data_IF_536697707158
#
_entry.id   IF_536697707158
#
_cell.length_a   1.000
_cell.length_b   1.000
_cell.length_c   1.000
_cell.angle_alpha   90.00
_cell.angle_beta   90.00
_cell.angle_gamma   90.00
#
_symmetry.space_group_name_H-M   'P 1'
#
loop_
_entity.id
_entity.type
_entity.pdbx_description
1 polymer ?
#
# COMPACT_ATOMS: atom_id res chain seq x y z
N UNK A 1 -19.81 33.52 12.59
CA UNK A 1 -18.62 32.06 12.78
C UNK A 1 -18.84 31.62 11.58
N UNK A 2 -18.02 31.10 10.40
CA UNK A 2 -18.36 30.44 9.79
C UNK A 2 -18.59 29.18 10.21
N UNK A 3 -19.51 28.63 9.48
CA UNK A 3 -20.13 26.93 9.50
C UNK A 3 -19.79 26.33 9.70
N UNK A 4 -18.30 26.13 9.04
CA UNK A 4 -17.32 24.50 9.03
C UNK A 4 -16.77 24.90 10.67
N UNK A 5 -16.48 25.36 11.57
CA UNK A 5 -15.55 25.43 12.64
C UNK A 5 -15.91 24.72 13.49
N UNK A 6 -17.39 24.62 13.89
CA UNK A 6 -17.80 23.91 15.54
C UNK A 6 -18.22 22.53 14.80
N UNK A 7 -18.02 22.21 13.70
CA UNK A 7 -18.20 20.49 13.68
C UNK A 7 -17.19 20.05 13.33
N UNK A 8 -15.83 20.82 12.36
CA UNK A 8 -14.82 19.88 12.77
C UNK A 8 -14.13 19.62 13.90
N UNK A 9 -14.40 20.44 14.64
CA UNK A 9 -14.45 20.31 16.21
C UNK A 9 -15.08 19.09 16.98
N UNK A 10 -15.72 18.66 16.34
CA UNK A 10 -16.55 17.70 17.22
C UNK A 10 -16.06 16.40 16.75
N UNK A 11 -16.14 15.86 14.95
CA UNK A 11 -14.66 15.31 14.68
C UNK A 11 -13.56 14.99 15.10
N UNK A 12 -12.96 16.34 15.15
CA UNK A 12 -11.93 16.37 16.42
C UNK A 12 -11.71 15.61 18.09
N UNK A 13 -12.81 15.64 18.22
CA UNK A 13 -12.72 15.44 19.86
C UNK A 13 -13.62 13.72 19.72
N UNK A 14 -14.13 13.54 18.79
CA UNK A 14 -14.60 12.07 18.28
C UNK A 14 -13.39 11.47 18.27
N UNK A 15 -12.21 11.79 17.72
CA UNK A 15 -11.06 11.07 17.27
C UNK A 15 -10.30 11.36 18.74
N UNK A 16 -10.50 12.23 19.51
CA UNK A 16 -9.59 11.86 20.70
C UNK A 16 -9.83 10.74 21.82
N UNK A 17 -11.62 10.56 21.72
CA UNK A 17 -11.89 9.43 22.60
C UNK A 17 -11.36 8.28 21.62
N UNK A 18 -11.73 7.85 20.80
CA UNK A 18 -11.13 6.79 19.94
C UNK A 18 -9.72 6.55 20.33
N UNK A 19 -8.67 7.47 20.05
CA UNK A 19 -7.21 7.79 20.65
C UNK A 19 -6.99 7.52 22.31
N UNK A 20 -7.94 7.77 23.03
CA UNK A 20 -8.05 7.51 24.43
C UNK A 20 -8.79 5.97 24.56
N UNK A 21 -9.59 5.31 24.25
CA UNK A 21 -9.85 3.91 24.55
C UNK A 21 -9.29 2.99 23.29
N UNK A 22 -8.18 3.50 22.63
CA UNK A 22 -7.71 2.04 21.53
C UNK A 22 -7.55 1.11 21.90
N UNK A 23 -6.48 1.02 23.61
CA UNK A 23 -5.72 -0.18 23.91
C UNK A 23 -7.07 -0.40 25.32
N UNK A 24 -7.63 0.01 25.66
CA UNK A 24 -8.75 -0.71 26.74
C UNK A 24 -9.89 -1.71 25.88
N UNK A 25 -10.91 -0.87 25.05
CA UNK A 25 -11.85 -0.83 24.98
C UNK A 25 -11.56 -0.56 22.53
N UNK A 26 -11.20 -1.56 22.41
CA UNK A 26 -10.84 -1.36 20.88
C UNK A 26 -12.08 -1.59 20.33
N UNK A 27 -13.57 -2.24 20.30
CA UNK A 27 -14.79 -1.87 19.58
C UNK A 27 -15.02 -0.56 19.79
N UNK A 28 -14.95 0.20 21.46
CA UNK A 28 -15.35 1.74 21.27
C UNK A 28 -14.59 2.28 20.20
N UNK A 29 -13.52 2.57 20.40
CA UNK A 29 -12.38 2.90 19.75
C UNK A 29 -13.07 2.73 18.47
N UNK A 30 -12.93 1.97 17.69
CA UNK A 30 -13.55 1.47 15.91
C UNK A 30 -14.42 2.93 15.87
N UNK A 31 -15.72 2.62 16.74
CA UNK A 31 -16.84 3.07 16.85
C UNK A 31 -16.89 4.50 16.41
N UNK A 32 -15.87 4.87 17.73
CA UNK A 32 -15.31 6.50 17.24
C UNK A 32 -14.64 6.58 15.93
N UNK A 33 -13.60 6.02 15.74
CA UNK A 33 -13.06 6.33 14.33
C UNK A 33 -13.81 6.45 13.23
N UNK A 34 -15.08 5.53 13.29
CA UNK A 34 -15.76 5.49 12.57
C UNK A 34 -17.26 6.14 12.15
N UNK A 35 -17.18 7.07 13.62
CA UNK A 35 -17.82 7.99 13.28
C UNK A 35 -17.48 9.52 12.75
N UNK A 36 -15.99 9.82 13.65
CA UNK A 36 -15.22 10.57 13.19
C UNK A 36 -14.97 10.51 11.61
N UNK A 37 -14.91 9.67 10.84
CA UNK A 37 -14.65 9.38 9.54
C UNK A 37 -16.10 9.98 8.49
N UNK A 38 -16.88 9.60 9.09
CA UNK A 38 -18.32 9.83 9.00
C UNK A 38 -18.98 11.66 8.64
N UNK A 39 -18.20 11.82 9.98
CA UNK A 39 -19.10 13.35 10.22
C UNK A 39 -17.58 14.34 9.44
N UNK A 40 -16.97 13.45 9.58
CA UNK A 40 -15.78 14.76 8.17
C UNK A 40 -16.20 14.11 6.90
N UNK A 41 -17.03 13.23 6.75
CA UNK A 41 -17.15 13.23 5.50
C UNK A 41 -18.75 14.03 5.07
N UNK A 42 -19.48 14.44 6.02
CA UNK A 42 -20.21 14.97 6.07
C UNK A 42 -20.23 16.65 5.78
N UNK A 43 -18.93 16.82 6.14
CA UNK A 43 -18.73 18.07 6.27
C UNK A 43 -17.94 18.64 4.85
N UNK A 44 -17.20 17.41 4.09
CA UNK A 44 -16.32 17.06 2.94
C UNK A 44 -17.60 17.56 1.87
N UNK A 45 -18.85 16.65 1.78
CA UNK A 45 -20.53 16.90 1.05
C UNK A 45 -21.05 18.51 1.20
N UNK A 46 -20.54 19.29 2.05
CA UNK A 46 -21.35 20.47 1.74
C UNK A 46 -19.88 21.28 1.26
N UNK A 47 -18.69 20.61 1.93
CA UNK A 47 -17.24 21.66 1.56
C UNK A 47 -16.45 20.90 0.94
N UNK A 48 -16.19 20.22 -0.12
CA UNK A 48 -15.12 19.35 -0.89
C UNK A 48 -14.02 20.02 -0.89
N UNK A 49 -13.76 21.61 -0.70
CA UNK A 49 -12.42 21.78 -0.39
C UNK A 49 -11.89 22.28 1.60
N UNK A 50 -12.51 21.61 1.92
CA UNK A 50 -12.42 21.94 3.48
C UNK A 50 -11.10 20.34 3.79
N UNK A 51 -9.96 21.19 3.69
CA UNK A 51 -8.80 20.79 4.79
C UNK A 51 -8.53 20.19 5.43
N UNK A 52 -9.61 20.57 6.77
CA UNK A 52 -9.59 20.41 8.29
C UNK A 52 -10.19 18.90 8.15
N UNK A 53 -11.59 18.83 8.11
CA UNK A 53 -12.46 17.47 7.28
C UNK A 53 -11.63 16.77 6.46
N UNK A 54 -10.66 16.72 5.83
CA UNK A 54 -9.93 16.12 4.75
C UNK A 54 -9.16 15.35 5.79
N UNK A 55 -8.26 15.85 6.33
CA UNK A 55 -7.56 15.36 7.21
C UNK A 55 -7.92 14.31 8.85
N UNK A 56 -9.01 14.92 9.15
CA UNK A 56 -9.51 14.48 9.92
C UNK A 56 -10.60 12.89 9.67
N UNK A 57 -10.82 13.15 8.40
CA UNK A 57 -11.47 12.24 7.81
C UNK A 57 -10.50 10.38 7.56
N UNK A 58 -9.06 11.45 6.97
CA UNK A 58 -7.46 10.26 6.29
C UNK A 58 -7.44 9.59 7.98
N UNK A 59 -7.17 10.39 9.02
CA UNK A 59 -6.63 10.28 10.26
C UNK A 59 -7.26 9.06 10.69
N UNK A 60 -8.72 9.10 10.87
CA UNK A 60 -10.03 8.20 11.69
C UNK A 60 -9.68 7.30 10.80
N UNK A 61 -10.07 7.18 9.30
CA UNK A 61 -9.42 6.01 8.39
C UNK A 61 -8.66 4.97 8.47
N UNK A 62 -7.05 5.71 8.90
CA UNK A 62 -6.05 5.38 9.36
C UNK A 62 -6.30 4.32 10.76
N UNK A 63 -6.68 5.06 11.83
CA UNK A 63 -6.39 4.39 12.88
C UNK A 63 -7.35 3.65 12.88
N UNK A 64 -8.67 3.64 12.19
CA UNK A 64 -9.44 2.18 11.94
C UNK A 64 -8.35 0.94 11.95
N UNK A 65 -7.77 0.92 10.50
CA UNK A 65 -6.99 0.06 10.50
C UNK A 65 -5.73 -0.45 11.99
N UNK A 66 -5.37 0.80 12.38
CA UNK A 66 -4.74 0.47 13.42
C UNK A 66 -4.82 -0.53 14.81
N UNK A 67 -6.24 -0.10 14.85
CA UNK A 67 -7.25 -0.89 16.18
C UNK A 67 -7.51 -2.16 15.60
N UNK A 68 -7.98 -2.52 14.29
CA UNK A 68 -8.05 -3.58 14.13
C UNK A 68 -6.69 -4.39 13.89
N UNK A 69 -6.14 -4.33 13.70
CA UNK A 69 -4.19 -4.95 13.47
C UNK A 69 -4.11 -5.17 14.96
N UNK A 70 -4.48 -3.80 15.73
CA UNK A 70 -3.26 -3.91 17.23
C UNK A 70 -4.44 -5.20 18.00
N UNK A 71 -5.41 -4.85 18.07
CA UNK A 71 -6.33 -6.06 18.70
C UNK A 71 -6.56 -7.05 17.52
N UNK A 72 -6.03 -7.54 16.99
CA UNK A 72 -6.50 -8.98 15.68
C UNK A 72 -7.99 -9.06 15.14
N UNK A 73 -8.35 -8.21 14.89
CA UNK A 73 -9.89 -7.86 14.72
C UNK A 73 -10.02 -8.41 13.35
N UNK A 74 -11.28 -8.75 13.00
CA UNK A 74 -11.51 -9.39 11.54
C UNK A 74 -12.63 -8.91 11.05
N UNK A 75 -12.98 -7.92 10.83
CA UNK A 75 -14.08 -7.01 10.14
C UNK A 75 -13.78 -7.45 8.41
N UNK A 76 -12.76 -8.22 7.91
CA UNK A 76 -11.94 -8.24 7.03
C UNK A 76 -12.73 -9.59 6.10
N UNK A 77 -13.32 -10.78 6.81
CA UNK A 77 -13.91 -11.41 6.81
C UNK A 77 -15.59 -11.72 6.64
N UNK A 78 -15.57 -11.11 7.70
CA UNK A 78 -17.08 -10.92 8.39
C UNK A 78 -17.56 -9.67 9.09
N UNK A 79 -18.33 -8.81 8.41
CA UNK A 79 -18.90 -7.55 8.96
C UNK A 79 -19.01 -7.50 10.56
N UNK A 80 -18.66 -6.62 11.32
CA UNK A 80 -18.03 -6.55 12.69
C UNK A 80 -19.70 -5.06 12.96
N UNK A 81 -19.76 -5.14 13.97
CA UNK A 81 -20.44 -3.71 14.76
C UNK A 81 -19.67 -3.46 15.63
N UNK A 82 -19.64 -2.41 15.67
CA UNK A 82 -18.49 -1.40 16.54
C UNK A 82 -19.32 -0.29 16.95
N UNK A 83 -18.73 0.36 18.05
CA UNK A 83 -19.37 1.19 19.04
C UNK A 83 -20.02 0.53 20.65
N UNK A 84 -20.10 1.77 21.18
CA UNK A 84 -20.30 1.55 22.65
C UNK A 84 -21.37 0.40 22.32
N UNK A 85 -22.41 0.57 21.55
CA UNK A 85 -23.58 0.08 21.38
C UNK A 85 -24.12 -0.46 20.37
N UNK A 86 -22.78 -0.40 19.43
CA UNK A 86 -23.10 -1.65 18.51
C UNK A 86 -23.62 -0.73 17.29
N UNK A 87 -23.50 0.24 17.58
CA UNK A 87 -24.13 1.65 16.76
C UNK A 87 -23.72 1.37 14.95
N UNK A 88 -22.46 1.35 14.58
CA UNK A 88 -21.92 1.07 13.44
C UNK A 88 -21.41 -0.26 13.27
N UNK A 89 -22.16 -0.21 11.63
CA UNK A 89 -21.32 -2.06 10.89
C UNK A 89 -19.91 -1.62 10.07
N UNK A 90 -19.03 -2.08 10.84
CA UNK A 90 -17.95 -2.26 9.84
C UNK A 90 -17.37 -3.34 8.93
N UNK A 91 -17.35 -2.91 7.64
CA UNK A 91 -16.94 -3.85 6.42
C UNK A 91 -15.91 -3.00 5.51
N UNK A 92 -15.95 -4.11 4.02
CA UNK A 92 -15.51 -3.92 3.30
C UNK A 92 -16.11 -4.06 1.55
N UNK A 93 -15.72 -3.27 0.84
CA UNK A 93 -16.32 -3.50 -0.35
C UNK A 93 -15.28 -4.57 -1.16
N UNK A 94 -15.44 -6.04 -1.24
CA UNK A 94 -14.89 -6.71 -1.97
C UNK A 94 -14.54 -6.67 -3.50
N UNK A 95 -12.94 -6.64 -4.23
CA UNK A 95 -12.90 -6.58 -4.91
C UNK A 95 -12.83 -8.22 -5.73
N UNK A 96 -13.06 -8.29 -7.26
CA UNK A 96 -13.19 -9.05 -8.36
C UNK A 96 -11.55 -10.49 -8.32
N UNK A 97 -10.99 -9.25 -7.72
CA UNK A 97 -9.40 -9.99 -7.91
C UNK A 97 -9.12 -10.44 -6.64
N UNK A 98 -8.58 -12.29 -6.55
CA UNK A 98 -8.44 -12.73 -5.59
C UNK A 98 -7.39 -12.04 -4.70
N UNK A 99 -6.31 -11.51 -5.23
CA UNK A 99 -5.21 -11.16 -4.89
C UNK A 99 -5.55 -9.66 -3.93
N UNK A 100 -6.68 -9.38 -4.04
CA UNK A 100 -7.08 -7.70 -3.65
C UNK A 100 -8.02 -8.21 -2.47
N UNK A 101 -7.76 -9.09 -1.77
CA UNK A 101 -8.32 -9.40 -0.39
C UNK A 101 -7.82 -8.87 0.94
N UNK A 102 -8.27 -7.84 1.64
CA UNK A 102 -7.79 -7.64 2.97
C UNK A 102 -7.43 -8.08 3.72
N UNK A 103 -8.08 -9.60 3.58
CA UNK A 103 -7.87 -10.64 4.90
C UNK A 103 -7.06 -11.35 4.93
N UNK A 104 -5.96 -11.24 3.51
CA UNK A 104 -5.02 -11.56 3.10
C UNK A 104 -3.57 -11.27 3.70
N UNK A 105 -3.50 -9.96 4.34
CA UNK A 105 -3.00 -8.53 4.27
C UNK A 105 -2.84 -7.65 6.03
N UNK A 106 -1.16 -8.15 6.70
CA UNK A 106 -0.84 -7.00 7.19
C UNK A 106 -1.41 -5.56 6.68
N UNK A 107 -2.35 -5.23 7.23
CA UNK A 107 -2.51 -3.31 6.94
C UNK A 107 -1.76 -2.60 7.85
N UNK A 108 -0.84 -1.54 7.51
CA UNK A 108 -0.29 -1.03 8.47
C UNK A 108 -0.30 0.50 7.91
N UNK A 109 -1.22 1.52 8.66
CA UNK A 109 -1.27 2.92 8.15
C UNK A 109 0.15 3.46 7.89
N UNK A 110 0.42 4.34 7.08
CA UNK A 110 1.85 4.78 6.48
C UNK A 110 2.17 6.28 7.42
N UNK A 111 1.27 6.94 8.23
CA UNK A 111 1.11 7.42 9.32
C UNK A 111 2.17 7.31 10.43
N UNK A 112 2.36 6.14 10.50
CA UNK A 112 2.81 5.43 11.57
C UNK A 112 4.14 5.21 11.20
N UNK A 113 4.61 5.07 10.32
CA UNK A 113 6.34 4.73 9.75
C UNK A 113 6.96 5.85 10.01
N UNK A 114 7.95 5.81 10.50
CA UNK A 114 9.44 7.03 10.28
C UNK A 114 10.24 6.08 9.74
N UNK A 115 10.58 6.55 8.50
CA UNK A 115 11.91 5.96 8.11
C UNK A 115 12.77 7.07 7.74
N UNK A 116 14.05 6.48 7.57
CA UNK A 116 15.20 6.80 7.19
C UNK A 116 16.10 6.25 6.90
N UNK A 117 16.85 6.66 5.92
CA UNK A 117 17.92 5.97 4.94
C UNK A 117 18.51 6.48 3.67
N UNK A 118 19.53 6.12 2.76
CA UNK A 118 20.00 6.50 1.82
C UNK A 118 18.96 6.35 0.60
N UNK A 119 18.49 5.17 0.52
CA UNK A 119 18.19 4.48 -0.30
C UNK A 119 16.38 5.39 -0.36
N UNK A 120 15.89 6.19 0.66
CA UNK A 120 14.42 6.85 1.05
C UNK A 120 14.88 8.14 0.93
N UNK A 121 15.28 8.92 0.56
CA UNK A 121 15.66 10.31 1.07
C UNK A 121 15.05 11.07 1.09
N UNK A 122 14.08 11.05 -0.24
CA UNK A 122 12.93 11.94 -0.28
C UNK A 122 11.71 11.04 0.19
N UNK A 123 10.84 11.61 0.12
CA UNK A 123 9.38 11.19 1.20
C UNK A 123 8.11 11.87 0.00
N UNK A 124 8.12 10.45 -1.09
CA UNK A 124 7.07 10.64 -1.75
C UNK A 124 5.75 10.79 -1.83
N UNK A 125 5.28 11.44 -1.22
CA UNK A 125 3.66 11.39 -0.89
C UNK A 125 2.51 12.56 -1.94
N UNK A 126 1.12 12.13 -1.88
CA UNK A 126 0.54 12.85 -2.87
C UNK A 126 -0.62 13.01 -1.71
N UNK A 127 -1.10 14.62 -1.78
CA UNK A 127 -2.17 14.77 -1.18
C UNK A 127 -3.40 14.50 -1.35
N UNK A 128 -4.53 14.48 -1.04
CA UNK A 128 -5.44 13.99 -1.37
C UNK A 128 -6.89 12.96 0.03
N UNK A 129 -7.67 12.56 -0.57
CA UNK A 129 -8.51 11.62 0.25
C UNK A 129 -7.92 10.26 0.46
N UNK A 130 -8.60 9.69 1.35
CA UNK A 130 -8.24 8.34 2.12
C UNK A 130 -6.89 8.21 2.88
N UNK A 131 -6.66 7.20 3.71
CA UNK A 131 -5.46 6.71 4.65
C UNK A 131 -4.75 5.54 3.55
N UNK A 132 -3.41 6.52 3.42
CA UNK A 132 -2.42 5.87 3.12
C UNK A 132 -1.97 4.56 3.68
N UNK A 133 -1.55 3.48 3.15
CA UNK A 133 -1.45 2.16 3.85
C UNK A 133 -0.47 1.24 3.00
N UNK A 134 0.41 0.49 4.03
CA UNK A 134 1.61 -0.49 3.73
C UNK A 134 0.70 -2.39 3.73
N UNK A 135 0.35 -2.36 2.61
CA UNK A 135 -0.37 -4.05 2.50
C UNK A 135 1.46 -5.27 2.63
N UNK A 136 1.27 -5.38 3.69
CA UNK A 136 2.24 -6.67 3.94
C UNK A 136 1.56 -8.00 3.94
N UNK A 137 2.28 -8.58 2.91
CA UNK A 137 1.93 -10.43 3.30
C UNK A 137 3.39 -11.18 3.11
N UNK A 138 3.26 -12.38 3.57
CA UNK A 138 4.27 -13.37 2.92
C UNK A 138 3.98 -14.41 2.27
N UNK A 139 4.89 -15.11 1.43
CA UNK A 139 4.16 -16.02 0.64
C UNK A 139 5.08 -16.84 0.83
N UNK A 140 4.32 -18.32 0.10
CA UNK A 140 5.55 -19.42 0.68
C UNK A 140 6.05 -19.19 -0.97
N UNK A 141 7.30 -20.18 -1.19
CA UNK A 141 7.98 -20.24 -2.39
C UNK A 141 7.35 -20.28 -3.61
N UNK A 142 5.91 -21.21 -3.92
CA UNK A 142 5.85 -21.80 -4.52
C UNK A 142 4.66 -20.89 -5.39
N UNK A 143 3.94 -20.04 -4.21
CA UNK A 143 3.47 -18.41 -4.38
C UNK A 143 4.06 -17.59 -4.91
N UNK A 144 4.92 -17.24 -4.38
CA UNK A 144 6.12 -16.41 -4.88
C UNK A 144 6.47 -16.60 -6.45
N UNK A 145 7.07 -17.84 -6.29
CA UNK A 145 7.35 -17.94 -7.72
C UNK A 145 5.83 -17.74 -9.17
N UNK A 146 4.73 -18.87 -8.48
CA UNK A 146 3.86 -18.15 -9.27
C UNK A 146 3.49 -16.90 -9.73
N UNK A 147 3.40 -15.75 -9.15
CA UNK A 147 3.28 -14.65 -9.21
C UNK A 147 4.23 -13.85 -9.51
N UNK A 148 5.55 -14.07 -9.59
CA UNK A 148 6.62 -13.60 -9.97
C UNK A 148 7.07 -12.43 -9.41
N UNK A 149 6.78 -12.45 -8.10
CA UNK A 149 7.07 -11.59 -7.02
C UNK A 149 8.27 -12.07 -5.90
N UNK A 150 8.85 -11.34 -5.07
CA UNK A 150 9.45 -11.86 -3.60
C UNK A 150 7.93 -12.58 -2.70
N UNK A 151 9.18 -13.30 -1.67
CA UNK A 151 8.12 -14.06 -0.92
C UNK A 151 7.58 -12.73 0.31
N UNK A 152 8.10 -11.94 0.42
CA UNK A 152 7.80 -10.71 0.87
C UNK A 152 7.13 -9.79 0.48
N UNK A 153 6.03 -9.53 -0.09
CA UNK A 153 5.01 -8.17 -0.28
C UNK A 153 5.11 -7.03 0.81
N UNK A 154 5.27 -5.73 0.21
CA UNK A 154 4.93 -4.97 0.55
C UNK A 154 4.52 -3.63 -0.41
N UNK A 155 3.34 -3.42 -0.49
CA UNK A 155 2.45 -2.55 -1.50
C UNK A 155 1.89 -1.17 -0.83
N UNK A 156 1.81 -0.50 -1.24
CA UNK A 156 1.42 1.18 -1.09
C UNK A 156 -0.31 0.64 -1.78
N UNK A 157 -0.95 0.74 -0.15
CA UNK A 157 -2.64 1.49 -1.30
C UNK A 157 -2.81 2.26 -0.29
N UNK A 158 -4.49 2.76 -0.81
CA UNK A 158 -5.05 4.05 -0.44
C UNK A 158 -6.54 3.64 0.77
N UNK A 159 -6.49 3.36 1.63
CA UNK A 159 -8.43 3.86 2.27
C UNK A 159 -8.88 4.40 2.36
N UNK A 160 -10.40 4.34 1.52
CA UNK A 160 -11.61 5.07 1.80
C UNK A 160 -12.28 4.76 2.02
N UNK A 161 -13.49 5.15 3.44
CA UNK A 161 -14.73 4.67 3.78
C UNK A 161 -15.73 5.60 3.29
N UNK A 162 -17.04 4.66 2.56
CA UNK A 162 -18.29 5.59 2.45
C UNK A 162 -19.72 4.88 3.48
N UNK A 163 -20.38 5.90 3.15
CA UNK A 163 -21.53 5.19 4.57
C UNK A 163 -23.25 4.70 4.02
N UNK A 164 -23.46 4.07 4.04
CA UNK A 164 -25.11 3.42 3.93
C UNK A 164 -25.64 3.86 5.81
N UNK A 165 -25.93 4.67 5.47
CA UNK A 165 -26.71 4.96 6.69
C UNK A 165 -25.42 4.33 8.08
N UNK A 166 -25.46 3.21 8.94
CA UNK A 166 -24.55 3.12 9.96
C UNK A 166 -23.80 2.15 9.56
N UNK A 167 -23.66 1.67 7.83
CA UNK A 167 -22.66 0.73 7.75
C UNK A 167 -21.52 1.50 7.22
N UNK A 168 -20.30 1.39 7.92
CA UNK A 168 -18.89 1.78 7.43
C UNK A 168 -18.47 1.08 6.02
N UNK A 169 -17.89 1.21 5.33
CA UNK A 169 -17.63 0.33 3.82
C UNK A 169 -16.55 0.92 3.40
N UNK A 170 -15.32 0.15 3.65
CA UNK A 170 -13.95 0.31 3.16
C UNK A 170 -13.56 -0.03 2.21
N UNK A 171 -13.13 0.86 1.15
CA UNK A 171 -12.61 0.40 -0.02
C UNK A 171 -11.21 0.38 -0.29
N UNK A 172 -10.71 -0.35 -0.76
CA UNK A 172 -8.77 -0.14 -1.02
C UNK A 172 -8.62 -0.06 -2.76
N UNK A 173 -8.14 1.13 -2.15
CA UNK A 173 -8.03 1.96 -4.08
C UNK A 173 -5.76 1.42 -3.96
N UNK A 174 -5.59 1.56 -5.31
CA UNK A 174 -4.21 1.85 -5.92
C UNK A 174 -3.94 2.43 -6.40
N UNK A 175 -2.86 3.64 -5.50
CA UNK A 175 -2.41 4.75 -5.80
C UNK A 175 -1.66 4.76 -7.11
N UNK A 176 -0.92 3.51 -7.68
CA UNK A 176 -0.28 3.66 -8.83
C UNK A 176 -1.18 2.99 -10.03
N UNK A 177 -2.42 2.84 -10.08
CA UNK A 177 -3.21 2.25 -11.07
C UNK A 177 -4.42 3.72 -11.10
N UNK A 178 -5.00 4.31 -9.65
CA UNK A 178 -5.69 5.47 -9.89
C UNK A 178 -5.09 6.93 -9.85
N UNK A 179 -5.38 8.11 -10.00
CA UNK A 179 -4.88 9.56 -9.49
C UNK A 179 -5.62 10.11 -9.21
N UNK A 180 -7.33 9.70 -8.78
CA UNK A 180 -8.53 10.26 -8.66
C UNK A 180 -9.72 8.68 -7.61
N UNK A 181 -10.07 9.14 -6.99
CA UNK A 181 -11.64 8.68 -6.13
C UNK A 181 -12.88 8.68 -6.33
N UNK A 182 -13.62 8.36 -6.00
CA UNK A 182 -15.02 9.25 -6.13
C UNK A 182 -15.53 8.42 -4.35
N UNK A 183 -15.55 9.79 -3.81
CA UNK A 183 -16.50 9.52 -2.51
C UNK A 183 -17.38 9.97 -2.41
N UNK A 184 -18.88 9.72 -1.97
CA UNK A 184 -19.83 10.60 -1.42
C UNK A 184 -20.41 11.48 -2.45
N UNK A 185 -20.00 10.57 -4.12
CA UNK A 185 -20.71 11.68 -5.04
C UNK A 185 -19.65 12.81 -5.66
N UNK A 186 -18.41 12.85 -4.97
CA UNK A 186 -17.69 14.13 -5.21
C UNK A 186 -16.39 12.96 -5.97
N UNK A 187 -15.81 13.61 -6.56
CA UNK A 187 -14.30 13.34 -7.20
C UNK A 187 -12.72 13.79 -6.25
N UNK A 188 -12.01 13.41 -5.84
CA UNK A 188 -10.95 13.86 -5.16
C UNK A 188 -9.56 13.15 -5.71
N UNK A 189 -8.60 13.99 -5.57
CA UNK A 189 -7.55 13.39 -5.93
C UNK A 189 -6.94 12.03 -4.94
N UNK A 190 -6.28 11.18 -5.08
CA UNK A 190 -6.37 9.82 -3.91
C UNK A 190 -5.08 9.99 -3.23
N UNK A 191 -5.28 9.59 -1.92
CA UNK A 191 -3.96 10.31 -1.52
C UNK A 191 -3.04 9.29 -1.71
N UNK A 192 -1.77 9.22 -0.80
CA UNK A 192 -1.09 8.17 -1.59
C UNK A 192 0.52 8.68 -0.76
N UNK A 193 0.94 7.87 -0.23
CA UNK A 193 2.11 7.13 0.56
C UNK A 193 3.38 6.12 -0.60
N UNK A 194 3.93 7.00 -1.40
CA UNK A 194 4.60 6.22 -2.25
C UNK A 194 6.23 5.04 -2.31
N UNK A 195 6.46 6.05 -1.05
CA UNK A 195 7.78 5.51 -0.61
C UNK A 195 7.79 4.43 0.95
N UNK A 196 6.55 4.79 1.75
CA UNK A 196 6.56 3.74 2.99
C UNK A 196 6.47 2.24 2.22
N UNK A 197 6.29 1.73 1.37
CA UNK A 197 5.83 0.25 1.38
C UNK A 197 7.96 -0.35 0.96
N UNK A 198 8.81 1.24 -0.09
CA UNK A 198 9.53 0.46 -0.24
C UNK A 198 10.72 0.80 0.78
N UNK A 199 10.47 1.47 1.79
CA UNK A 199 11.24 1.98 3.03
C UNK A 199 10.57 0.46 3.83
N UNK A 200 9.74 0.22 4.38
CA UNK A 200 9.97 -1.15 4.95
C UNK A 200 9.66 -2.13 4.46
N UNK A 201 10.07 -2.23 3.46
CA UNK A 201 10.90 -3.53 2.38
C UNK A 201 11.83 -3.19 2.75
N UNK A 202 12.59 -2.73 2.60
CA UNK A 202 14.42 -2.14 2.88
C UNK A 202 14.75 -2.61 4.49
N UNK A 203 13.80 -2.18 5.39
CA UNK A 203 14.10 -2.13 6.83
C UNK A 203 13.86 -3.55 7.16
N UNK A 204 13.05 -4.45 6.79
CA UNK A 204 12.91 -5.63 7.05
C UNK A 204 13.52 -6.45 6.38
N UNK A 205 13.67 -6.94 4.98
CA UNK A 205 14.21 -7.79 4.21
C UNK A 205 15.84 -7.32 3.61
N UNK A 206 16.34 -5.90 4.34
CA UNK A 206 17.54 -5.48 4.19
C UNK A 206 18.29 -5.94 2.64
N UNK A 207 17.44 -6.07 1.24
CA UNK A 207 18.28 -6.93 0.76
C UNK A 207 19.59 -6.12 -0.19
N UNK A 208 19.95 -4.65 0.30
CA UNK A 208 21.22 -3.92 0.11
C UNK A 208 22.35 -4.78 0.74
N UNK A 209 22.53 -5.47 2.14
CA UNK A 209 23.43 -6.43 2.40
C UNK A 209 23.56 -7.62 1.95
N UNK A 210 23.05 -8.04 0.86
CA UNK A 210 23.20 -9.36 -0.06
C UNK A 210 24.36 -9.23 -1.03
N UNK A 211 24.42 -8.18 -1.68
CA UNK A 211 25.46 -7.77 -2.66
C UNK A 211 26.85 -8.81 -2.61
N UNK A 212 27.76 -8.52 -1.58
CA UNK A 212 28.96 -9.10 -1.18
C UNK A 212 28.78 -10.38 -1.20
N UNK A 213 28.26 -10.95 -0.21
CA UNK A 213 27.47 -12.58 -0.45
C UNK A 213 26.95 -13.21 -1.30
N UNK A 214 26.04 -12.58 -2.19
CA UNK A 214 26.46 -12.93 -3.66
C UNK A 214 26.91 -12.76 -5.28
N UNK A 215 28.39 -12.10 -4.74
CA UNK A 215 29.11 -12.53 -5.74
C UNK A 215 30.29 -13.24 -5.00
N UNK A 216 30.19 -13.26 -3.90
CA UNK A 216 31.21 -14.59 -3.14
C UNK A 216 31.02 -16.17 -3.23
N UNK A 217 29.62 -16.03 -3.45
CA UNK A 217 28.77 -17.58 -3.00
C UNK A 217 27.74 -17.76 -3.74
N UNK A 218 27.65 -17.81 -5.19
CA UNK A 218 26.44 -17.44 -5.77
C UNK A 218 25.49 -18.50 -5.88
N UNK A 219 25.86 -19.87 -5.91
CA UNK A 219 25.57 -21.02 -5.73
C UNK A 219 24.00 -21.25 -4.06
N UNK A 220 24.65 -20.35 -3.45
CA UNK A 220 23.72 -20.16 -1.85
C UNK A 220 22.55 -19.37 -1.75
N UNK A 221 22.69 -18.74 -3.53
CA UNK A 221 21.84 -17.63 -3.75
C UNK A 221 20.93 -18.20 -4.80
N UNK A 222 20.97 -19.22 -5.37
CA UNK A 222 20.37 -19.75 -7.20
C UNK A 222 18.63 -19.11 -6.93
N UNK A 223 18.24 -19.55 -5.80
CA UNK A 223 16.76 -19.20 -6.04
C UNK A 223 16.75 -17.59 -5.96
N UNK A 224 17.39 -16.94 -5.82
CA UNK A 224 17.24 -15.07 -6.16
C UNK A 224 17.30 -15.06 -7.02
N UNK A 225 17.84 -15.25 -8.28
CA UNK A 225 17.63 -15.49 -9.68
C UNK A 225 16.72 -15.21 -10.43
N UNK A 226 15.68 -14.36 -10.42
CA UNK A 226 14.59 -14.18 -11.35
C UNK A 226 13.60 -12.76 -11.46
N UNK A 227 12.76 -12.67 -12.19
CA UNK A 227 12.35 -11.47 -12.20
C UNK A 227 11.13 -11.61 -11.42
N UNK A 228 11.28 -10.22 -10.62
CA UNK A 228 9.87 -10.38 -9.95
C UNK A 228 9.32 -8.68 -10.41
N UNK A 229 7.93 -8.69 -9.73
CA UNK A 229 7.55 -7.56 -9.74
C UNK A 229 7.19 -6.94 -8.37
N UNK A 230 6.90 -5.53 -8.32
CA UNK A 230 6.69 -5.21 -6.76
C UNK A 230 5.34 -4.60 -6.96
N UNK A 231 4.74 -4.40 -8.02
CA UNK A 231 3.00 -4.06 -8.90
C UNK A 231 2.55 -4.85 -9.68
N UNK A 232 0.97 -5.31 -9.42
CA UNK A 232 0.20 -5.57 -9.43
C UNK A 232 0.04 -5.32 -11.20
N UNK A 233 0.18 -5.95 -12.02
CA UNK A 233 0.47 -6.63 -13.77
C UNK A 233 -1.20 -5.78 -14.25
N UNK A 234 0.26 -4.53 -15.33
CA UNK A 234 -1.41 -3.81 -15.89
C UNK A 234 -1.15 -4.28 -17.39
N UNK A 235 -1.63 -4.36 -18.39
CA UNK A 235 -1.06 -4.42 -19.63
C UNK A 235 -1.58 -3.51 -20.34
N UNK A 236 -2.06 -2.50 -19.84
CA UNK A 236 -1.92 -0.83 -20.41
C UNK A 236 -0.50 -0.44 -20.44
N UNK A 237 0.34 -0.38 -19.26
CA UNK A 237 1.65 -0.06 -19.28
C UNK A 237 2.44 -0.67 -19.52
N UNK A 238 3.36 0.24 -20.40
CA UNK A 238 4.70 -0.28 -20.83
C UNK A 238 5.70 -0.83 -19.66
N UNK A 239 6.12 -2.40 -19.41
CA UNK A 239 6.78 -2.65 -19.08
C UNK A 239 8.70 -2.04 -18.48
N UNK A 240 9.39 -1.37 -17.57
CA UNK A 240 10.82 -0.81 -17.39
C UNK A 240 11.20 -2.34 -16.70
N UNK A 241 11.75 -3.23 -17.12
CA UNK A 241 12.91 -4.44 -16.72
C UNK A 241 14.41 -3.64 -15.83
N UNK A 242 14.23 -3.28 -14.90
CA UNK A 242 15.71 -3.13 -14.16
C UNK A 242 16.02 -3.96 -14.03
N UNK A 243 17.93 -3.63 -14.55
CA UNK A 243 18.49 -5.29 -14.04
C UNK A 243 20.30 -4.56 -13.00
N UNK A 244 20.11 -5.09 -11.84
CA UNK A 244 21.41 -4.34 -10.81
C UNK A 244 22.79 -4.80 -11.70
N UNK A 245 23.52 -4.55 -11.44
CA UNK A 245 24.74 -4.84 -11.51
C UNK A 245 25.87 -5.25 -10.55
N UNK A 246 27.04 -5.48 -11.04
CA UNK A 246 28.27 -5.89 -10.23
C UNK A 246 28.46 -5.90 -8.48
N UNK A 247 27.84 -7.11 -7.90
CA UNK A 247 27.84 -6.64 -6.50
C UNK A 247 27.33 -5.92 -5.62
N UNK A 248 26.15 -5.56 -7.07
CA UNK A 248 24.55 -4.80 -6.29
C UNK A 248 23.43 -5.67 -6.51
N UNK A 249 22.14 -5.16 -5.15
CA UNK A 249 20.91 -6.01 -5.48
C UNK A 249 20.28 -4.80 -6.12
N UNK A 250 18.52 -5.28 -6.15
CA UNK A 250 17.93 -4.53 -6.82
C UNK A 250 16.98 -3.69 -6.07
N UNK A 251 17.72 -3.57 -5.06
CA UNK A 251 17.51 -2.10 -3.98
C UNK A 251 18.79 -0.68 -4.26
N UNK A 252 19.42 -0.95 -5.36
CA UNK A 252 20.06 -0.14 -5.78
C UNK A 252 19.41 1.34 -6.73
N UNK A 253 18.43 0.84 -6.97
CA UNK A 253 17.21 1.32 -7.98
C UNK A 253 16.13 1.90 -7.29
N UNK A 254 16.27 1.50 -5.85
CA UNK A 254 14.94 2.26 -4.81
C UNK A 254 14.87 3.55 -5.07
N UNK A 255 16.01 4.67 -5.06
CA UNK A 255 15.94 5.95 -4.76
C UNK A 255 15.46 6.48 -6.07
N UNK A 256 15.58 6.13 -7.40
CA UNK A 256 15.44 6.66 -8.79
C UNK A 256 13.74 5.80 -8.84
N UNK A 257 13.33 5.13 -8.40
CA UNK A 257 11.87 4.53 -8.59
C UNK A 257 11.38 5.39 -7.92
N UNK A 258 11.69 5.40 -6.61
CA UNK A 258 10.77 6.39 -5.33
C UNK A 258 10.48 7.93 -6.28
N UNK A 259 11.48 8.12 -6.66
CA UNK A 259 11.31 9.81 -7.08
C UNK A 259 10.40 9.62 -8.94
N UNK A 260 10.55 8.32 -9.10
CA UNK A 260 10.03 8.37 -11.03
C UNK A 260 8.37 7.94 -10.59
N UNK A 261 8.08 7.31 -9.34
CA UNK A 261 6.67 6.78 -8.57
C UNK A 261 6.05 8.21 -8.20
N UNK A 262 7.10 9.26 -7.86
CA UNK A 262 6.16 10.23 -7.71
C UNK A 262 5.88 11.72 -8.77
N UNK A 263 6.68 10.95 -10.30
CA UNK A 263 5.59 11.53 -11.40
C UNK A 263 4.54 10.58 -11.80
N UNK A 264 3.34 11.90 -12.50
CA UNK A 264 2.00 10.86 -12.72
C UNK A 264 1.82 10.64 -14.20
N UNK A 265 3.20 11.00 -15.00
CA UNK A 265 3.10 10.64 -16.41
C UNK A 265 3.81 9.33 -16.49
N UNK A 266 4.76 9.16 -15.68
CA UNK A 266 5.45 7.94 -15.54
C UNK A 266 4.42 6.84 -15.11
N UNK A 267 3.25 7.40 -13.76
CA UNK A 267 2.67 6.17 -13.19
C UNK A 267 1.66 5.47 -14.14
N UNK A 268 1.29 6.61 -15.19
CA UNK A 268 0.18 6.65 -15.79
C UNK A 268 0.76 5.38 -16.87
N UNK A 269 1.68 5.42 -17.42
CA UNK A 269 2.36 4.87 -18.82
C UNK A 269 3.31 3.62 -18.57
N UNK A 270 4.13 3.40 -17.51
CA UNK A 270 4.91 2.64 -16.84
C UNK A 270 4.51 1.76 -15.58
N UNK A 271 5.31 0.94 -15.88
CA UNK A 271 4.75 -0.10 -14.30
C UNK A 271 7.01 -0.92 -14.26
N UNK A 272 7.09 -1.10 -13.33
CA UNK A 272 8.59 -1.43 -12.94
C UNK A 272 8.69 -2.93 -12.38
N UNK A 273 9.44 -3.56 -13.32
CA UNK A 273 10.13 -5.20 -13.20
C UNK A 273 11.72 -5.27 -12.84
N UNK A 274 11.99 -6.15 -11.87
CA UNK A 274 13.30 -6.37 -11.27
C UNK A 274 13.89 -7.73 -11.65
N UNK A 275 14.92 -7.81 -12.77
CA UNK A 275 15.87 -8.83 -12.44
C UNK A 275 17.17 -9.04 -11.61
N UNK A 276 16.59 -9.57 -10.56
CA UNK A 276 17.77 -10.31 -9.31
C UNK A 276 18.35 -11.63 -9.90
N UNK A 277 19.49 -11.20 -9.92
CA UNK A 277 20.53 -12.29 -10.05
C UNK A 277 21.79 -12.00 -8.95
N UNK A 278 22.49 -13.58 -8.02
CA UNK A 278 23.73 -13.30 -8.07
C UNK A 278 24.74 -13.01 -8.98
N UNK A 279 25.35 -11.78 -8.28
CA UNK A 279 26.19 -11.04 -9.29
C UNK A 279 27.71 -11.59 -9.47
N UNK A 280 27.83 -12.87 -8.89
CA UNK A 280 28.77 -13.82 -9.06
C UNK A 280 29.39 -14.52 -10.10
N UNK A 281 27.83 -15.09 -10.83
CA UNK A 281 27.54 -15.99 -11.69
C UNK A 281 27.85 -15.38 -12.90
N UNK A 282 29.06 -16.05 -13.93
CA UNK A 282 29.23 -15.83 -15.74
C UNK A 282 28.09 -15.11 -16.27
N UNK A 283 28.25 -13.97 -16.79
CA UNK A 283 27.02 -13.44 -17.35
C UNK A 283 26.63 -13.97 -18.41
N UNK A 284 27.04 -14.91 -19.10
CA UNK A 284 26.24 -15.70 -20.67
C UNK A 284 24.98 -16.68 -19.42
N UNK A 285 25.68 -17.07 -18.00
CA UNK A 285 24.94 -17.88 -17.22
C UNK A 285 23.19 -17.01 -16.86
N UNK A 286 23.24 -15.94 -16.29
CA UNK A 286 22.43 -14.96 -15.65
C UNK A 286 21.98 -14.36 -16.92
N UNK A 287 22.41 -14.51 -18.10
CA UNK A 287 21.62 -14.28 -19.27
C UNK A 287 20.59 -14.74 -19.78
N UNK A 288 20.97 -16.37 -19.64
CA UNK A 288 20.08 -17.61 -20.41
C UNK A 288 19.31 -17.76 -18.76
N UNK A 289 19.35 -17.48 -17.74
CA UNK A 289 18.56 -17.46 -16.43
C UNK A 289 17.41 -16.41 -16.76
N UNK A 290 17.57 -15.22 -17.08
CA UNK A 290 16.89 -14.29 -17.47
C UNK A 290 15.65 -14.24 -18.46
N UNK A 291 16.67 -15.04 -19.94
CA UNK A 291 15.56 -15.14 -20.87
C UNK A 291 13.98 -16.34 -20.73
N UNK A 292 14.73 -17.08 -20.10
CA UNK A 292 13.79 -18.09 -19.14
C UNK A 292 12.71 -17.60 -18.24
N UNK A 293 12.99 -16.87 -17.70
CA UNK A 293 11.85 -16.07 -16.58
C UNK A 293 11.33 -14.83 -17.60
N UNK A 294 11.80 -14.46 -18.10
CA UNK A 294 11.11 -14.00 -19.62
C UNK A 294 10.26 -14.61 -20.31
N UNK A 295 10.70 -15.79 -20.99
CA UNK A 295 9.64 -16.59 -21.41
C UNK A 295 8.56 -16.96 -20.62
N UNK A 296 8.79 -17.31 -19.37
CA UNK A 296 7.83 -17.91 -18.84
C UNK A 296 6.74 -16.74 -18.23
N UNK A 297 7.39 -15.33 -17.41
CA UNK A 297 6.61 -14.41 -17.17
C UNK A 297 5.47 -14.28 -18.33
N UNK A 298 5.67 -13.78 -19.57
CA UNK A 298 5.34 -13.62 -20.87
C UNK A 298 3.99 -14.27 -20.73
N UNK A 299 3.96 -15.74 -20.62
CA UNK A 299 2.71 -16.99 -21.11
C UNK A 299 1.61 -16.00 -20.05
N UNK A 300 1.97 -15.43 -19.01
CA UNK A 300 0.66 -14.84 -17.53
C UNK A 300 0.94 -13.77 -17.79
N UNK A 301 1.87 -12.79 -18.20
CA UNK A 301 1.53 -11.78 -18.67
C UNK A 301 2.05 -11.21 -20.00
N UNK A 302 1.27 -11.22 -20.92
CA UNK A 302 1.43 -11.19 -21.96
C UNK A 302 1.64 -9.39 -22.01
N UNK A 303 3.18 -9.06 -22.45
CA UNK A 303 3.53 -7.68 -22.69
C UNK A 303 3.22 -7.12 -23.82
N UNK A 304 3.13 -5.45 -23.85
CA UNK A 304 2.41 -4.48 -24.65
C UNK A 304 4.17 -4.28 -25.26
N UNK A 305 3.81 -4.84 -26.82
CA UNK A 305 5.16 -4.52 -27.86
C UNK A 305 5.20 -2.85 -27.99
N UNK A 306 6.24 -2.18 -27.99
CA UNK A 306 6.34 -0.92 -28.25
C UNK A 306 5.84 -0.91 -29.66
#
# INVERSE_FOLDING_TARGET
>A
MPPGSGANLIAAQTIDIGLAEEQKQPIVALGAFVAAARDSLRQLDRNPANAEARRDYNFAIARIFTVVRDAKLDPWTHPMRVGANGEFTLTWKRDPRPEWNLALYDLIPADELNFKGTYVKDHVTKEGIGAPLVAKRELTAQQASAFFCPPYIYYSVTATAQFEGSRCVISINDPLAAESVRVDGHSYPLAADFTASYAMLLAREKPQKLGLARLLRPQEYAATARVARLEPYNPNKTVLLVIHGLMDTPATWVPMLNDLRGDKDIRRNYQFWFYSYPSGYPYPYSAAILRQELDAIEKKFPLRKP
#
